data_IF_378404432993
#
_entry.id   IF_378404432993
#
_cell.length_a   1.000
_cell.length_b   1.000
_cell.length_c   1.000
_cell.angle_alpha   90.00
_cell.angle_beta   90.00
_cell.angle_gamma   90.00
#
_symmetry.space_group_name_H-M   'P 1'
#
loop_
_entity.id
_entity.type
_entity.pdbx_description
1 polymer ?
#
# COMPACT_ATOMS: atom_id res chain seq x y z
N UNK A 1 4.97 11.31 -13.46
CA UNK A 1 4.68 9.91 -14.11
C UNK A 1 5.15 8.63 -12.98
N UNK A 2 5.20 7.29 -13.06
CA UNK A 2 5.33 6.70 -11.40
C UNK A 2 5.91 5.86 -12.36
N UNK A 3 7.41 5.11 -11.44
CA UNK A 3 8.26 4.25 -11.63
C UNK A 3 7.89 2.98 -10.96
N UNK A 4 7.73 1.95 -11.09
CA UNK A 4 7.85 0.53 -11.10
C UNK A 4 9.17 0.06 -10.43
N UNK A 5 9.13 -0.63 -9.05
CA UNK A 5 10.03 -1.49 -9.04
C UNK A 5 10.22 -2.60 -9.47
N UNK A 6 11.34 -3.04 -9.86
CA UNK A 6 11.63 -4.16 -10.14
C UNK A 6 11.05 -5.76 -9.49
N UNK A 7 11.18 -6.51 -9.46
CA UNK A 7 10.25 -8.02 -8.84
C UNK A 7 10.63 -7.95 -7.71
N UNK A 8 9.91 -8.51 -6.78
CA UNK A 8 10.59 -8.04 -5.49
C UNK A 8 11.29 -9.73 -5.17
N UNK A 9 12.99 -9.53 -4.59
CA UNK A 9 13.64 -10.52 -4.11
C UNK A 9 12.92 -11.59 -3.16
N UNK A 10 13.44 -12.88 -3.44
CA UNK A 10 13.72 -13.45 -2.50
C UNK A 10 13.96 -13.28 -1.30
N UNK A 11 14.11 -13.04 -0.10
CA UNK A 11 14.17 -12.63 1.37
C UNK A 11 14.38 -10.94 1.31
N UNK A 12 13.63 -10.38 0.91
CA UNK A 12 12.75 -8.91 1.25
C UNK A 12 12.22 -9.04 2.62
N UNK A 13 12.19 -7.81 3.44
CA UNK A 13 11.26 -7.99 4.36
C UNK A 13 10.74 -6.53 4.08
N UNK A 14 9.33 -6.89 3.66
CA UNK A 14 8.36 -5.57 3.46
C UNK A 14 7.04 -5.44 5.32
N UNK A 15 7.81 -4.10 5.90
CA UNK A 15 7.04 -4.05 6.95
C UNK A 15 5.85 -2.67 6.74
N UNK A 16 4.75 -3.09 6.68
CA UNK A 16 3.70 -2.07 6.36
C UNK A 16 2.95 -1.32 7.30
N UNK A 17 3.87 -0.21 7.89
CA UNK A 17 2.52 0.60 8.57
C UNK A 17 1.23 1.09 8.91
N UNK A 18 0.58 1.84 9.30
CA UNK A 18 -0.36 3.09 8.93
C UNK A 18 0.28 4.34 8.98
N UNK A 19 0.01 5.06 8.63
CA UNK A 19 0.40 6.78 8.82
C UNK A 19 -0.83 7.53 9.02
N UNK A 20 -1.09 7.76 10.45
CA UNK A 20 -2.44 8.22 10.70
C UNK A 20 -2.47 9.89 10.64
N UNK A 21 -3.47 10.24 10.37
CA UNK A 21 -3.90 11.82 9.97
C UNK A 21 -4.82 12.00 10.75
N UNK A 22 -4.82 12.41 11.94
CA UNK A 22 -5.69 12.67 12.92
C UNK A 22 -5.31 13.44 14.10
N UNK A 23 -5.93 13.08 15.57
CA UNK A 23 -5.42 13.49 16.73
C UNK A 23 -6.26 13.15 17.69
N UNK A 24 -5.65 12.49 19.22
CA UNK A 24 -6.67 12.24 19.78
C UNK A 24 -6.70 13.46 20.97
N UNK A 25 -8.09 14.10 21.25
CA UNK A 25 -8.49 14.85 22.40
C UNK A 25 -8.56 14.17 24.08
N UNK A 26 -7.54 14.63 24.15
CA UNK A 26 -7.48 13.96 26.19
C UNK A 26 -8.28 14.90 26.57
N UNK A 27 -9.01 14.87 27.46
CA UNK A 27 -9.66 15.50 28.64
C UNK A 27 -8.68 16.05 29.92
N UNK A 28 -8.42 17.18 29.88
CA UNK A 28 -7.38 17.69 31.19
C UNK A 28 -8.29 17.50 32.62
N UNK A 29 -9.93 16.89 32.24
CA UNK A 29 -10.55 16.95 33.63
C UNK A 29 -10.68 15.44 33.97
N UNK A 30 -9.99 14.47 32.85
CA UNK A 30 -9.96 13.13 33.34
C UNK A 30 -11.51 12.42 32.60
N UNK A 31 -11.71 13.00 31.55
CA UNK A 31 -13.19 12.86 30.80
C UNK A 31 -12.70 11.86 29.86
N UNK A 32 -13.45 10.98 29.26
CA UNK A 32 -12.75 10.06 28.01
C UNK A 32 -12.09 10.92 26.91
N UNK A 33 -10.98 9.92 26.61
CA UNK A 33 -10.41 10.37 25.20
C UNK A 33 -11.07 10.40 24.11
N UNK A 34 -11.24 11.69 22.91
CA UNK A 34 -12.20 11.13 21.90
C UNK A 34 -11.03 10.89 20.57
N UNK A 35 -11.02 10.16 20.20
CA UNK A 35 -10.27 10.11 18.63
C UNK A 35 -10.93 10.97 18.05
N UNK A 36 -10.40 11.41 17.05
CA UNK A 36 -10.51 12.57 15.23
C UNK A 36 -9.63 11.40 14.44
N UNK A 37 -10.68 10.69 14.08
CA UNK A 37 -10.11 10.14 12.20
C UNK A 37 -10.22 10.80 11.06
N UNK A 38 -9.12 11.82 10.58
CA UNK A 38 -9.72 12.32 9.29
C UNK A 38 -9.02 11.60 8.34
N UNK A 39 -9.85 12.07 7.00
CA UNK A 39 -9.26 11.75 5.99
C UNK A 39 -7.93 11.93 5.65
N UNK A 40 -7.00 10.66 4.85
CA UNK A 40 -5.91 11.50 5.02
C UNK A 40 -5.23 10.10 5.14
N UNK A 41 -5.40 9.09 6.18
CA UNK A 41 -4.60 8.13 7.09
C UNK A 41 -4.19 7.12 5.70
N UNK A 42 -2.99 6.76 5.53
CA UNK A 42 -1.84 6.19 4.67
C UNK A 42 -1.58 4.87 5.13
N UNK A 43 -1.12 4.41 3.61
CA UNK A 43 -0.20 2.96 4.62
C UNK A 43 1.23 3.88 3.89
N UNK A 44 2.37 3.00 4.31
CA UNK A 44 3.82 3.32 4.61
C UNK A 44 4.10 1.72 4.61
N UNK A 45 5.50 1.67 4.10
CA UNK A 45 6.25 0.53 4.22
C UNK A 45 7.93 0.68 3.76
N UNK A 46 8.21 -0.17 5.33
CA UNK A 46 10.02 -0.26 5.31
C UNK A 46 9.91 -1.22 4.34
N UNK A 47 10.92 -0.90 3.85
CA UNK A 47 11.59 -2.07 2.90
C UNK A 47 12.81 -2.37 2.63
N UNK A 48 13.30 -3.31 3.19
CA UNK A 48 14.79 -3.78 3.49
C UNK A 48 15.10 -5.45 2.81
N UNK A 49 15.85 -4.86 1.65
CA UNK A 49 16.45 -5.70 0.69
C UNK A 49 17.43 -6.59 1.20
N UNK A 50 17.62 -7.75 0.99
CA UNK A 50 18.51 -8.86 0.71
C UNK A 50 19.60 -8.44 0.47
N UNK A 51 20.97 -9.50 0.36
CA UNK A 51 22.05 -9.21 -0.32
C UNK A 51 21.76 -9.37 -1.74
N UNK A 52 21.90 -8.51 -2.12
CA UNK A 52 21.91 -8.21 -4.17
C UNK A 52 23.20 -8.79 -4.91
N UNK A 53 22.98 -9.40 -5.79
CA UNK A 53 23.98 -9.30 -6.84
C UNK A 53 23.99 -7.68 -7.48
N UNK A 54 25.14 -7.71 -8.32
CA UNK A 54 25.27 -6.14 -8.40
C UNK A 54 24.43 -5.78 -9.34
N UNK A 55 24.09 -6.63 -10.40
CA UNK A 55 23.29 -6.42 -11.74
C UNK A 55 21.44 -5.80 -11.12
N UNK A 56 21.22 -6.71 -10.05
CA UNK A 56 19.87 -6.64 -9.53
C UNK A 56 19.76 -5.53 -8.44
N UNK A 57 21.03 -5.39 -7.50
CA UNK A 57 21.26 -3.92 -6.97
C UNK A 57 21.00 -3.03 -7.94
N UNK A 58 21.94 -2.63 -8.90
CA UNK A 58 21.56 -1.28 -9.68
C UNK A 58 20.33 -0.84 -10.17
N UNK A 59 19.49 -2.06 -10.35
CA UNK A 59 18.06 -2.14 -11.10
C UNK A 59 17.56 -1.31 -9.84
N UNK A 60 17.30 -2.14 -8.66
CA UNK A 60 16.83 -1.43 -7.62
C UNK A 60 17.32 0.00 -6.77
N UNK A 61 18.10 0.08 -6.87
CA UNK A 61 18.95 1.46 -6.57
C UNK A 61 18.57 2.61 -8.05
N UNK A 62 18.24 2.49 -8.71
CA UNK A 62 18.24 2.99 -9.75
C UNK A 62 16.73 3.92 -10.00
N UNK A 63 15.63 2.90 -9.54
CA UNK A 63 14.16 3.25 -9.61
C UNK A 63 14.21 4.35 -8.49
N UNK A 64 14.46 4.63 -6.88
CA UNK A 64 14.19 5.74 -6.41
C UNK A 64 15.17 6.88 -6.79
N UNK A 65 16.15 6.54 -7.06
CA UNK A 65 17.15 7.61 -7.76
C UNK A 65 16.34 8.57 -8.83
N UNK A 66 15.86 7.62 -9.64
CA UNK A 66 15.46 8.38 -11.16
C UNK A 66 13.72 9.13 -10.35
N UNK A 67 13.26 8.39 -9.54
CA UNK A 67 11.76 9.17 -9.17
C UNK A 67 12.10 10.27 -8.62
N UNK A 68 13.25 10.37 -7.81
CA UNK A 68 13.37 11.27 -6.39
C UNK A 68 14.15 13.00 -7.95
N UNK A 69 14.58 11.93 -9.27
CA UNK A 69 15.00 12.98 -9.83
C UNK A 69 13.96 13.95 -10.71
N UNK A 70 12.78 13.13 -10.93
CA UNK A 70 11.89 13.49 -12.20
C UNK A 70 10.90 14.03 -10.76
N UNK A 71 10.90 13.92 -9.78
CA UNK A 71 9.88 14.29 -8.80
C UNK A 71 8.42 12.93 -9.02
N UNK A 72 8.48 11.90 -9.74
CA UNK A 72 7.68 10.72 -9.85
C UNK A 72 7.42 10.07 -8.85
N UNK A 73 6.02 9.57 -8.55
CA UNK A 73 5.85 8.64 -7.73
C UNK A 73 6.52 6.93 -7.95
N UNK A 74 6.69 6.26 -6.81
CA UNK A 74 6.89 4.72 -6.79
C UNK A 74 5.86 4.12 -6.77
N UNK A 75 6.18 2.56 -7.40
CA UNK A 75 4.99 1.72 -7.71
C UNK A 75 5.66 0.46 -6.31
N UNK A 76 5.35 0.38 -5.58
CA UNK A 76 5.65 -1.39 -4.64
C UNK A 76 4.47 -2.06 -4.80
N UNK A 77 4.53 -3.29 -5.61
CA UNK A 77 4.13 -4.46 -5.33
C UNK A 77 4.43 -4.78 -3.73
N UNK A 78 2.95 -5.31 -3.11
CA UNK A 78 2.53 -5.23 -1.89
C UNK A 78 2.47 -7.37 -2.25
N UNK A 79 3.45 -8.22 -1.35
CA UNK A 79 2.68 -9.17 -0.83
C UNK A 79 1.59 -9.56 0.26
N UNK A 80 0.95 -10.81 -0.52
CA UNK A 80 -0.12 -11.02 0.09
C UNK A 80 -0.03 -11.47 1.28
N UNK A 81 -0.44 -11.40 2.60
CA UNK A 81 -0.44 -12.86 3.68
C UNK A 81 -1.60 -13.97 3.80
N UNK A 82 -2.42 -13.62 2.45
CA UNK A 82 -3.32 -15.03 2.35
C UNK A 82 -3.07 -15.39 0.94
N UNK A 83 -2.75 -15.72 0.01
CA UNK A 83 -2.49 -16.56 -0.67
C UNK A 83 -3.84 -17.49 -2.07
N UNK A 84 -4.68 -18.16 -0.97
CA UNK A 84 -5.77 -19.26 -1.01
C UNK A 84 -6.80 -19.02 -1.09
N UNK A 85 -8.16 -18.82 -1.64
CA UNK A 85 -7.86 -18.63 -2.85
C UNK A 85 -7.97 -17.25 -3.08
N UNK A 86 -7.36 -16.34 -4.13
CA UNK A 86 -7.08 -15.11 -4.34
C UNK A 86 -8.76 -14.82 -5.13
N UNK A 87 -9.27 -13.60 -4.97
CA UNK A 87 -10.53 -13.16 -5.64
C UNK A 87 -9.82 -12.93 -7.11
N UNK A 88 -10.70 -13.57 -8.28
CA UNK A 88 -10.50 -12.87 -9.48
C UNK A 88 -10.10 -11.90 -10.07
N UNK A 89 -9.63 -11.96 -10.92
CA UNK A 89 -9.89 -10.80 -11.76
C UNK A 89 -10.86 -10.02 -12.26
N UNK A 90 -11.16 -9.00 -12.33
CA UNK A 90 -12.09 -8.35 -12.98
C UNK A 90 -13.45 -7.92 -11.76
N UNK A 91 -13.01 -8.02 -9.92
CA UNK A 91 -14.18 -6.85 -9.06
C UNK A 91 -13.77 -5.54 -9.71
N UNK A 92 -15.21 -5.22 -9.32
CA UNK A 92 -14.96 -3.67 -9.29
C UNK A 92 -15.50 -3.13 -7.89
N UNK A 93 -14.99 -2.03 -7.12
CA UNK A 93 -15.66 -1.68 -5.84
C UNK A 93 -16.00 0.14 -6.51
N UNK A 94 -17.22 0.25 -5.23
CA UNK A 94 -17.91 1.81 -5.49
C UNK A 94 -17.93 1.57 -3.98
N UNK A 95 -17.16 3.33 -3.37
CA UNK A 95 -17.63 3.78 -2.21
C UNK A 95 -17.06 5.17 -2.48
N UNK A 96 -17.80 5.60 -1.45
CA UNK A 96 -17.96 7.18 -0.83
C UNK A 96 -16.14 7.52 -0.41
N UNK A 97 -15.67 8.92 -0.56
CA UNK A 97 -14.46 9.56 0.00
C UNK A 97 -15.08 9.69 1.33
N UNK A 98 -14.50 8.97 2.84
CA UNK A 98 -14.49 9.69 3.73
C UNK A 98 -15.68 8.21 4.88
N UNK A 99 -15.55 7.42 3.73
CA UNK A 99 -16.12 5.87 4.07
C UNK A 99 -15.28 4.37 4.62
N UNK A 100 -15.23 3.91 5.04
CA UNK A 100 -14.70 2.49 5.25
C UNK A 100 -15.48 1.36 4.70
N UNK A 101 -15.96 1.82 3.91
CA UNK A 101 -17.10 0.58 3.43
C UNK A 101 -16.82 0.98 1.50
N UNK A 102 -16.66 -0.19 1.34
CA UNK A 102 -16.42 -0.57 -0.46
C UNK A 102 -17.34 -1.97 -0.38
N UNK A 103 -18.33 -1.26 -1.83
CA UNK A 103 -19.56 -1.56 -2.32
C UNK A 103 -18.52 -3.00 -3.28
N UNK A 104 -18.39 -4.16 -3.50
CA UNK A 104 -17.88 -4.94 -4.43
C UNK A 104 -18.83 -5.71 -5.50
N UNK A 105 -18.44 -5.65 -6.75
CA UNK A 105 -19.33 -6.73 -7.49
C UNK A 105 -18.29 -7.53 -8.27
N UNK A 106 -19.10 -8.55 -8.35
CA UNK A 106 -17.57 -9.92 -9.21
C UNK A 106 -17.56 -10.93 -8.96
N UNK A 107 -16.94 -11.74 -9.39
CA UNK A 107 -17.18 -13.27 -9.39
C UNK A 107 -16.53 -13.81 -8.03
N UNK A 108 -16.99 -15.64 -7.89
CA UNK A 108 -16.33 -15.83 -6.83
C UNK A 108 -14.91 -16.20 -7.26
N UNK A 109 -13.87 -16.89 -6.29
CA UNK A 109 -13.84 -16.44 -4.93
C UNK A 109 -14.10 -14.97 -4.61
N UNK A 110 -14.65 -14.65 -3.37
CA UNK A 110 -14.89 -13.51 -3.01
C UNK A 110 -13.84 -13.34 -2.15
N UNK A 111 -13.23 -11.92 -1.59
CA UNK A 111 -12.33 -11.18 -0.65
C UNK A 111 -12.20 -11.86 0.47
N UNK A 112 -11.18 -12.30 1.28
CA UNK A 112 -11.28 -12.67 2.85
C UNK A 112 -10.28 -11.04 3.45
N UNK A 113 -10.81 -11.15 4.82
CA UNK A 113 -10.35 -9.90 5.65
C UNK A 113 -8.11 -10.52 6.28
N UNK A 114 -8.25 -9.31 5.92
CA UNK A 114 -6.59 -9.20 5.61
C UNK A 114 -5.89 -9.48 4.28
N UNK A 115 -6.88 -9.57 3.54
CA UNK A 115 -6.50 -9.06 1.87
C UNK A 115 -6.19 -7.73 1.88
N UNK A 116 -4.62 -7.86 1.23
CA UNK A 116 -4.48 -6.13 0.50
C UNK A 116 -5.34 -6.23 -1.17
N UNK A 117 -5.64 -5.02 -1.53
CA UNK A 117 -5.87 -5.06 -2.80
C UNK A 117 -5.96 -3.12 -3.18
N UNK A 118 -5.50 -2.92 -4.28
CA UNK A 118 -5.34 -1.32 -4.67
C UNK A 118 -6.60 -1.23 -6.00
N UNK A 119 -6.27 -0.39 -5.99
CA UNK A 119 -7.26 0.34 -7.02
C UNK A 119 -6.88 1.75 -7.51
N UNK A 120 -6.95 1.82 -8.91
CA UNK A 120 -6.76 3.25 -9.41
C UNK A 120 -7.63 3.53 -9.57
N UNK A 121 -7.55 5.32 -9.16
CA UNK A 121 -8.46 6.89 -9.47
C UNK A 121 -7.65 7.62 -10.32
N UNK A 122 -7.43 8.25 -10.83
CA UNK A 122 -6.95 9.81 -11.39
C UNK A 122 -6.09 9.04 -11.30
N UNK A 123 -5.28 8.21 -12.46
CA UNK A 123 -3.99 7.58 -12.42
C UNK A 123 -2.94 7.20 -11.16
N UNK A 124 -3.63 7.08 -10.51
CA UNK A 124 -2.74 6.61 -8.29
C UNK A 124 -3.87 5.30 -8.72
N UNK A 125 -3.09 4.80 -7.85
CA UNK A 125 -2.78 3.93 -6.94
C UNK A 125 -2.96 4.19 -5.25
N UNK A 126 -4.40 3.21 -4.97
CA UNK A 126 -4.60 3.26 -3.79
C UNK A 126 -4.58 1.71 -2.79
N UNK A 127 -3.93 2.19 -1.77
CA UNK A 127 -3.93 0.81 -1.16
C UNK A 127 -4.79 0.33 -0.12
N UNK A 128 -5.40 -0.47 0.12
CA UNK A 128 -6.23 -1.18 1.30
C UNK A 128 -5.89 -2.09 1.71
N UNK A 129 -6.44 -2.58 3.04
CA UNK A 129 -6.59 -3.67 4.03
C UNK A 129 -7.97 -4.21 3.76
N UNK A 130 -8.49 -5.59 3.38
CA UNK A 130 -9.79 -5.84 4.02
C UNK A 130 -9.66 -6.29 5.38
N UNK A 131 -10.76 -5.23 6.43
CA UNK A 131 -10.92 -5.63 8.02
C UNK A 131 -12.28 -6.78 7.95
N UNK A 132 -12.96 -6.84 6.91
CA UNK A 132 -14.31 -7.72 7.36
C UNK A 132 -15.15 -7.14 5.58
N UNK A 133 -15.62 -8.36 5.76
CA UNK A 133 -16.52 -8.45 4.56
C UNK A 133 -17.69 -9.32 5.11
N UNK A 134 -18.73 -8.48 4.70
CA UNK A 134 -20.23 -8.58 4.67
C UNK A 134 -20.88 -9.43 3.30
N UNK A 135 -20.80 -10.67 3.00
CA UNK A 135 -20.94 -11.77 2.17
C UNK A 135 -22.98 -11.85 1.47
N UNK A 136 -23.30 -10.84 2.37
CA UNK A 136 -25.05 -11.05 2.50
C UNK A 136 -25.22 -9.41 1.61
N UNK A 137 -24.41 -8.44 1.38
CA UNK A 137 -24.64 -6.95 0.65
C UNK A 137 -23.31 -6.72 -0.07
N UNK A 138 -22.25 -7.69 -0.15
CA UNK A 138 -21.07 -7.43 -0.72
C UNK A 138 -20.34 -5.85 -0.28
N UNK A 139 -20.16 -6.09 1.20
CA UNK A 139 -19.68 -4.76 1.41
C UNK A 139 -17.89 -5.12 2.06
N UNK A 140 -17.14 -4.53 1.40
CA UNK A 140 -16.30 -4.74 1.95
C UNK A 140 -15.97 -3.24 3.36
N UNK A 141 -15.63 -4.15 4.51
CA UNK A 141 -14.94 -3.37 5.43
C UNK A 141 -13.47 -2.67 5.26
N UNK A 142 -12.89 -1.52 4.96
CA UNK A 142 -11.51 -1.18 4.58
C UNK A 142 -11.01 -0.37 6.04
N UNK A 143 -9.16 -0.69 5.59
CA UNK A 143 -8.29 0.58 6.31
C UNK A 143 -7.07 1.07 5.24
N UNK A 144 -7.00 2.02 5.08
CA UNK A 144 -7.47 2.99 5.68
C UNK A 144 -8.86 3.72 4.96
N UNK A 145 -9.31 4.82 5.78
CA UNK A 145 -10.85 5.58 5.04
C UNK A 145 -10.38 5.48 3.62
N UNK A 146 -11.49 5.47 2.39
CA UNK A 146 -11.21 5.79 1.23
C UNK A 146 -11.04 7.31 1.42
N UNK A 147 -9.86 7.87 0.59
CA UNK A 147 -9.50 9.19 0.07
C UNK A 147 -9.98 9.93 -1.04
N UNK A 148 -10.71 8.57 -1.96
CA UNK A 148 -11.32 8.93 -3.16
C UNK A 148 -12.65 8.57 -3.44
N UNK A 149 -13.48 8.26 -4.24
CA UNK A 149 -14.65 7.91 -4.30
C UNK A 149 -14.54 6.70 -6.01
N UNK A 150 -14.28 5.67 -5.64
CA UNK A 150 -14.43 4.77 -6.38
C UNK A 150 -15.37 4.39 -7.15
N UNK A 151 -15.70 4.38 -8.63
CA UNK A 151 -16.74 4.40 -9.29
C UNK A 151 -16.29 3.25 -9.96
N UNK A 152 -17.23 2.30 -9.99
CA UNK A 152 -17.43 0.67 -10.44
C UNK A 152 -15.58 0.43 -11.21
N UNK A 153 -14.38 0.62 -10.00
CA UNK A 153 -13.24 0.73 -10.30
C UNK A 153 -12.39 -0.62 -10.03
N UNK A 154 -11.64 -1.02 -10.64
CA UNK A 154 -11.23 -2.48 -10.56
C UNK A 154 -10.22 -2.55 -9.54
N UNK A 155 -10.53 -3.78 -9.31
CA UNK A 155 -9.45 -4.30 -7.58
C UNK A 155 -9.04 -5.21 -7.71
N UNK A 156 -7.27 -4.70 -7.69
CA UNK A 156 -6.60 -5.34 -7.83
C UNK A 156 -5.65 -6.22 -6.41
N UNK A 157 -6.17 -7.80 -6.40
CA UNK A 157 -6.20 -8.15 -5.21
C UNK A 157 -4.75 -8.86 -5.21
N UNK A 158 -4.35 -9.47 -6.70
CA UNK A 158 -3.19 -10.37 -6.92
C UNK A 158 -1.89 -9.32 -7.07
N UNK A 159 -1.73 -8.49 -7.41
CA UNK A 159 -0.74 -7.24 -7.23
C UNK A 159 -1.06 -6.11 -6.53
N UNK A 160 -2.25 -6.00 -5.05
CA UNK A 160 -2.01 -4.83 -5.04
C UNK A 160 -0.71 -3.70 -4.81
N UNK A 161 -0.89 -2.52 -4.94
CA UNK A 161 -0.01 -1.91 -5.31
C UNK A 161 0.13 -0.62 -4.15
N UNK A 162 0.99 -0.04 -3.68
CA UNK A 162 1.47 1.22 -2.75
C UNK A 162 2.33 1.77 -3.61
N UNK A 163 1.15 3.14 -3.72
CA UNK A 163 2.15 4.05 -4.53
C UNK A 163 2.39 5.10 -3.98
N UNK A 164 3.63 5.83 -3.68
CA UNK A 164 4.40 6.99 -2.84
C UNK A 164 5.41 7.10 -3.23
N UNK A 165 6.24 8.09 -2.74
CA UNK A 165 6.99 8.64 -2.36
C UNK A 165 8.20 8.41 -1.53
N UNK A 166 9.25 8.08 -2.10
CA UNK A 166 10.54 7.53 -0.56
C UNK A 166 11.18 8.41 0.20
N UNK A 167 11.18 7.81 1.00
CA UNK A 167 12.09 8.42 1.53
C UNK A 167 13.34 9.19 1.24
N UNK A 168 13.77 10.24 1.34
CA UNK A 168 15.00 11.10 1.27
C UNK A 168 16.22 10.11 1.88
N UNK A 169 16.00 9.59 2.55
CA UNK A 169 17.55 8.65 3.42
C UNK A 169 17.26 7.46 2.74
N UNK A 170 18.12 7.35 1.77
CA UNK A 170 17.92 6.08 0.91
C UNK A 170 19.15 5.44 1.71
N UNK A 171 19.49 4.91 2.41
CA UNK A 171 21.20 3.62 3.00
C UNK A 171 21.24 2.88 2.18
N UNK A 172 22.54 2.22 2.04
CA UNK A 172 22.80 1.35 1.38
C UNK A 172 24.54 1.19 1.40
N UNK A 173 25.04 -0.15 1.34
CA UNK A 173 26.31 -0.51 1.68
C UNK A 173 26.90 -1.11 0.15
N UNK A 174 28.02 -0.86 0.17
CA UNK A 174 29.02 -1.48 -1.03
C UNK A 174 30.24 -2.69 -0.57
N UNK A 175 29.75 -3.72 -0.21
CA UNK A 175 30.99 -4.67 -0.56
C UNK A 175 31.42 -5.18 -2.02
N UNK A 176 32.47 -5.41 -1.48
CA UNK A 176 33.33 -6.14 -2.77
C UNK A 176 32.85 -7.27 -3.53
N UNK A 177 31.88 -7.28 -4.75
CA UNK A 177 30.85 -8.17 -5.52
C UNK A 177 29.64 -8.21 -5.08
N UNK A 178 29.50 -7.13 -3.91
CA UNK A 178 27.94 -7.71 -3.27
C UNK A 178 27.08 -6.19 -2.91
N UNK A 179 25.96 -6.28 -3.00
CA UNK A 179 25.18 -5.09 -2.21
C UNK A 179 24.70 -5.28 -1.08
N UNK A 180 25.18 -4.83 0.09
CA UNK A 180 24.43 -5.09 1.68
C UNK A 180 23.61 -3.96 1.99
N UNK A 181 22.54 -4.28 3.01
CA UNK A 181 21.82 -3.19 3.67
C UNK A 181 21.09 -2.40 2.93
N UNK A 182 20.72 -2.43 1.59
CA UNK A 182 19.71 -1.33 1.38
C UNK A 182 18.28 -0.96 2.06
N UNK A 183 17.79 -0.02 2.52
CA UNK A 183 16.93 0.02 3.12
C UNK A 183 16.20 1.48 2.96
N UNK A 184 14.92 1.71 2.97
CA UNK A 184 14.13 2.83 2.35
C UNK A 184 12.36 2.70 2.82
N UNK A 185 12.15 3.94 3.04
CA UNK A 185 9.93 3.88 3.31
C UNK A 185 9.69 4.50 2.19
N UNK A 186 8.99 3.98 1.71
CA UNK A 186 7.84 4.38 0.42
C UNK A 186 6.92 5.15 1.36
N UNK A 187 6.17 5.80 1.63
CA UNK A 187 4.84 6.34 2.12
C UNK A 187 4.10 6.58 0.59
N UNK A 188 2.83 6.12 1.05
CA UNK A 188 1.76 6.33 0.06
C UNK A 188 1.35 7.80 -0.14
N UNK A 189 1.54 8.13 -1.70
CA UNK A 189 1.46 9.71 -2.03
C UNK A 189 -0.72 10.22 -1.48
N UNK A 190 -1.08 11.20 -0.98
CA UNK A 190 -1.92 11.65 -0.35
C UNK A 190 -2.58 12.59 -1.46
#
# INVERSE_FOLDING_TARGET
MSVTFPVVPRGTVITPHLVRVGGDLVSVLGGPTQRITRIGSRYAADVELPTLDPTCAAEWLACPLTAEGTGDTLILVMPQMLTDPLPPAGLTGTGTAGSNQLTYVGPAPRPKPGMWFSFMVGGRNYLHLVLAVNATTNVLTVSPLLRVSPSATLLDFANPKLEGFCSTDIAWSLEWFRFVGHKFTITENA
#
